data_IF_770184979331
#
_entry.id   IF_770184979331
#
_cell.length_a   1.000
_cell.length_b   1.000
_cell.length_c   1.000
_cell.angle_alpha   90.00
_cell.angle_beta   90.00
_cell.angle_gamma   90.00
#
_symmetry.space_group_name_H-M   'P 1'
#
loop_
_entity.id
_entity.type
_entity.pdbx_description
1 polymer ?
#
# COMPACT_ATOMS: atom_id res chain seq x y z
N UNK A 1 -4.20 -31.79 7.32
CA UNK A 1 -3.69 -31.66 5.54
C UNK A 1 -2.46 -31.63 5.94
N UNK A 2 -1.49 -31.95 4.77
CA UNK A 2 -0.05 -32.34 5.03
C UNK A 2 0.16 -30.77 4.76
N UNK A 3 2.03 -30.56 5.38
CA UNK A 3 2.60 -28.99 5.41
C UNK A 3 2.61 -28.77 3.60
N UNK A 4 2.81 -30.02 2.78
CA UNK A 4 2.83 -29.25 1.19
C UNK A 4 1.63 -28.58 0.96
N UNK A 5 0.42 -28.93 1.45
CA UNK A 5 -0.51 -28.52 0.76
C UNK A 5 -1.33 -27.44 1.15
N UNK A 6 -0.68 -26.93 2.79
CA UNK A 6 -0.94 -26.20 3.08
C UNK A 6 0.08 -24.67 2.45
N UNK A 7 1.11 -25.06 2.02
CA UNK A 7 2.25 -24.38 1.61
C UNK A 7 2.06 -23.98 0.02
N UNK A 8 1.48 -25.37 -0.34
CA UNK A 8 0.70 -24.95 -1.90
C UNK A 8 -0.75 -23.19 -1.73
N UNK A 9 -1.60 -23.88 -0.58
CA UNK A 9 -2.33 -23.04 -0.74
C UNK A 9 -2.01 -21.47 -0.28
N UNK A 10 -1.08 -21.50 0.15
CA UNK A 10 -0.52 -20.45 1.29
C UNK A 10 -0.05 -19.55 -0.32
N UNK A 11 0.81 -19.72 -1.09
CA UNK A 11 1.41 -19.37 -2.16
C UNK A 11 0.07 -19.11 -3.28
N UNK A 12 -0.82 -19.45 -3.22
CA UNK A 12 -2.04 -18.99 -4.18
C UNK A 12 -2.43 -17.93 -3.53
N UNK A 13 -3.43 -18.51 -2.36
CA UNK A 13 -3.18 -16.62 -1.53
C UNK A 13 -2.36 -15.66 -1.24
N UNK A 14 -1.27 -15.95 -1.10
CA UNK A 14 0.03 -14.89 -1.55
C UNK A 14 0.18 -13.97 -2.78
N UNK A 15 0.16 -14.51 -3.59
CA UNK A 15 0.00 -14.35 -5.54
C UNK A 15 -1.26 -13.44 -5.46
N UNK A 16 -2.51 -14.08 -5.11
CA UNK A 16 -3.64 -13.50 -5.28
C UNK A 16 -3.60 -12.36 -4.69
N UNK A 17 -3.61 -11.84 -3.69
CA UNK A 17 -3.49 -10.82 -2.79
C UNK A 17 -2.92 -9.54 -3.48
N UNK A 18 -1.59 -10.11 -3.63
CA UNK A 18 -0.40 -9.23 -4.68
C UNK A 18 -1.01 -8.52 -6.64
N UNK A 19 -1.56 -9.83 -6.51
CA UNK A 19 -2.52 -9.20 -8.28
C UNK A 19 -3.66 -8.30 -7.69
N UNK A 20 -4.55 -8.64 -6.86
CA UNK A 20 -5.92 -7.83 -6.57
C UNK A 20 -5.29 -6.66 -6.13
N UNK A 21 -3.85 -6.92 -5.05
CA UNK A 21 -3.34 -4.98 -5.03
C UNK A 21 -2.99 -4.62 -5.92
N UNK A 22 -2.31 -5.00 -7.00
CA UNK A 22 -1.76 -4.36 -8.20
C UNK A 22 -2.37 -4.13 -8.92
N UNK A 23 -4.20 -5.02 -9.37
CA UNK A 23 -5.56 -4.01 -10.04
C UNK A 23 -6.18 -3.45 -9.22
N UNK A 24 -6.12 -3.00 -8.15
CA UNK A 24 -6.40 -1.28 -7.08
C UNK A 24 -5.77 -0.28 -7.61
N UNK A 25 -4.16 -0.97 -7.13
CA UNK A 25 -3.25 0.42 -7.66
C UNK A 25 -3.51 0.92 -9.05
N UNK A 26 -4.12 0.16 -9.87
CA UNK A 26 -4.48 0.32 -11.10
C UNK A 26 -5.20 1.56 -11.59
N UNK A 27 -6.09 1.00 -10.80
CA UNK A 27 -7.53 1.49 -10.74
C UNK A 27 -7.56 2.72 -10.23
N UNK A 28 -6.87 3.22 -9.12
CA UNK A 28 -6.81 3.94 -7.98
C UNK A 28 -7.86 3.77 -6.90
N UNK A 29 -8.14 2.27 -6.65
CA UNK A 29 -9.23 2.23 -5.71
C UNK A 29 -8.71 1.78 -4.16
N UNK A 30 -7.70 1.90 -4.11
CA UNK A 30 -6.90 1.16 -3.29
C UNK A 30 -7.28 1.68 -1.96
N UNK A 31 -7.88 2.77 -1.65
CA UNK A 31 -8.25 2.89 -0.22
C UNK A 31 -9.71 2.57 0.23
N UNK A 32 -10.30 2.32 -0.90
CA UNK A 32 -11.73 2.07 -0.84
C UNK A 32 -11.55 -0.12 -0.32
N UNK A 33 -10.68 -0.69 -1.53
CA UNK A 33 -10.67 -1.85 -1.74
C UNK A 33 -9.35 -2.41 -0.76
N UNK A 34 -8.53 -2.32 -0.34
CA UNK A 34 -7.16 -2.91 0.23
C UNK A 34 -7.40 -4.30 1.17
N UNK A 35 -8.84 -4.02 2.19
CA UNK A 35 -9.15 -4.77 2.91
C UNK A 35 -8.97 -6.54 2.62
N UNK A 36 -9.37 -7.23 1.66
CA UNK A 36 -9.10 -8.16 0.76
C UNK A 36 -8.01 -8.72 0.45
N UNK A 37 -6.78 -7.93 -0.64
CA UNK A 37 -5.75 -8.38 -0.82
C UNK A 37 -4.88 -8.46 0.94
N UNK A 38 -5.30 -7.57 1.22
CA UNK A 38 -4.56 -7.39 3.01
C UNK A 38 -4.08 -8.47 3.75
N UNK A 39 -6.00 -9.25 4.28
CA UNK A 39 -6.56 -10.11 4.32
C UNK A 39 -6.33 -11.78 3.77
N UNK A 40 -6.12 -11.91 2.40
CA UNK A 40 -5.24 -12.33 1.71
C UNK A 40 -3.96 -13.33 1.58
N UNK A 41 -2.89 -11.79 2.36
CA UNK A 41 -1.57 -11.92 2.32
C UNK A 41 -1.40 -12.23 3.80
N UNK A 42 -2.33 -11.77 4.72
CA UNK A 42 -2.21 -12.25 6.25
C UNK A 42 -2.20 -13.32 6.47
N UNK A 43 -3.76 -14.21 6.00
CA UNK A 43 -4.06 -15.98 5.68
C UNK A 43 -2.82 -16.41 5.05
N UNK A 44 -2.18 -15.99 3.83
CA UNK A 44 -1.08 -16.63 3.33
C UNK A 44 -0.22 -16.98 4.42
N UNK A 45 0.27 -15.43 4.95
CA UNK A 45 1.61 -15.94 6.02
C UNK A 45 1.18 -16.73 6.77
N UNK A 46 0.05 -16.77 8.11
CA UNK A 46 -0.26 -17.52 9.08
C UNK A 46 -0.12 -18.95 8.27
N UNK A 47 -0.70 -19.41 7.01
CA UNK A 47 -0.86 -20.61 6.41
C UNK A 47 0.71 -21.11 6.51
N UNK A 48 1.31 -20.45 5.61
CA UNK A 48 2.56 -20.81 6.01
C UNK A 48 3.77 -20.79 6.93
N UNK A 49 3.42 -20.60 7.87
CA UNK A 49 4.19 -20.90 9.55
C UNK A 49 3.63 -21.87 9.93
N UNK A 50 1.99 -22.07 9.82
CA UNK A 50 1.64 -23.24 10.20
C UNK A 50 2.04 -24.61 9.41
N UNK A 51 2.19 -24.26 7.84
CA UNK A 51 2.97 -25.42 6.95
C UNK A 51 4.29 -25.95 7.56
N UNK A 52 5.23 -25.12 8.28
CA UNK A 52 6.43 -25.38 8.20
C UNK A 52 6.59 -26.50 9.51
N UNK A 53 5.78 -26.19 10.62
CA UNK A 53 5.30 -26.72 11.40
C UNK A 53 4.80 -28.37 11.19
N UNK A 54 3.99 -28.56 10.32
CA UNK A 54 3.51 -29.90 9.92
C UNK A 54 4.36 -30.72 8.65
N UNK A 55 5.32 -31.10 8.72
CA UNK A 55 6.36 -31.62 8.33
C UNK A 55 6.15 -31.41 6.75
N UNK A 56 6.54 -30.10 6.07
CA UNK A 56 6.14 -29.78 4.79
C UNK A 56 7.19 -30.79 3.89
N UNK A 57 7.93 -30.89 3.76
CA UNK A 57 8.99 -32.21 3.33
C UNK A 57 10.09 -30.70 2.91
N UNK A 58 10.61 -31.15 1.96
CA UNK A 58 11.69 -30.22 1.28
C UNK A 58 11.08 -28.91 0.53
N UNK A 59 10.29 -29.30 -0.56
CA UNK A 59 9.68 -28.48 -1.54
C UNK A 59 8.77 -27.84 -0.57
N UNK A 60 7.61 -28.38 0.21
CA UNK A 60 6.71 -27.43 0.79
C UNK A 60 7.82 -26.11 1.90
N UNK A 61 8.79 -26.95 2.55
CA UNK A 61 9.52 -25.91 2.93
C UNK A 61 9.78 -24.63 2.64
N UNK A 62 10.29 -25.23 1.58
CA UNK A 62 11.03 -23.80 0.93
C UNK A 62 9.64 -22.93 0.39
N UNK A 63 8.98 -23.53 -0.06
CA UNK A 63 7.77 -22.73 -1.10
C UNK A 63 7.27 -22.21 0.90
N UNK A 64 6.86 -22.48 1.48
CA UNK A 64 6.69 -21.55 3.01
C UNK A 64 7.34 -21.02 3.60
N UNK A 65 8.60 -20.95 3.33
CA UNK A 65 9.52 -20.13 3.87
C UNK A 65 9.56 -19.08 3.25
N UNK A 66 9.33 -19.05 1.94
CA UNK A 66 9.58 -17.51 0.81
C UNK A 66 7.63 -16.97 0.88
N UNK A 67 6.94 -17.57 1.05
CA UNK A 67 5.65 -17.13 1.48
C UNK A 67 5.50 -16.59 2.53
N UNK A 68 6.59 -17.43 3.96
CA UNK A 68 6.26 -16.63 5.12
C UNK A 68 7.05 -15.15 5.30
N UNK A 69 8.20 -15.05 4.40
CA UNK A 69 9.00 -14.24 4.44
C UNK A 69 8.32 -12.87 3.62
N UNK A 70 7.79 -13.08 2.48
CA UNK A 70 7.19 -12.19 1.45
C UNK A 70 6.13 -11.22 2.35
N UNK A 71 5.11 -12.59 2.85
CA UNK A 71 3.85 -12.04 3.65
C UNK A 71 4.46 -11.13 4.68
N UNK A 72 5.45 -11.79 5.70
CA UNK A 72 6.08 -10.83 6.53
C UNK A 72 6.47 -9.39 6.15
N UNK A 73 7.51 -9.19 5.12
CA UNK A 73 7.30 -7.91 4.20
C UNK A 73 6.12 -7.12 4.05
N UNK A 74 5.34 -7.71 3.11
CA UNK A 74 4.21 -7.02 3.21
C UNK A 74 3.19 -6.69 4.14
N UNK A 75 2.90 -7.50 5.31
CA UNK A 75 2.34 -7.23 6.28
C UNK A 75 2.67 -5.82 7.61
N UNK A 76 4.53 -5.95 7.46
CA UNK A 76 5.11 -4.84 8.12
C UNK A 76 4.65 -4.12 7.19
N UNK A 77 4.77 -3.49 5.87
CA UNK A 77 4.77 -2.37 4.87
C UNK A 77 3.61 -1.82 5.21
N UNK A 78 2.23 -2.99 5.21
CA UNK A 78 0.96 -2.31 5.32
C UNK A 78 1.05 -1.61 7.09
N UNK A 79 1.24 -2.18 7.77
CA UNK A 79 1.68 -1.18 9.27
C UNK A 79 2.51 0.29 9.19
N UNK A 80 3.36 0.06 8.50
CA UNK A 80 4.12 1.60 7.94
C UNK A 80 3.69 2.11 7.11
N UNK A 81 2.48 1.73 6.53
CA UNK A 81 1.73 2.49 5.09
C UNK A 81 1.23 3.77 5.70
N UNK A 82 0.51 3.82 6.80
CA UNK A 82 -0.49 4.94 7.75
C UNK A 82 0.55 6.63 7.27
N UNK A 83 0.16 7.13 6.79
CA UNK A 83 0.49 8.44 6.55
C UNK A 83 -0.92 9.54 7.36
N UNK A 84 0.03 10.38 7.63
CA UNK A 84 -0.84 11.33 8.92
C UNK A 84 -1.80 12.18 8.37
N UNK A 85 -2.86 11.94 9.25
CA UNK A 85 -4.03 13.04 8.89
C UNK A 85 -4.63 12.74 7.15
N UNK A 86 -5.87 11.80 7.68
CA UNK A 86 -6.75 11.72 6.39
C UNK A 86 -7.87 12.69 6.36
N UNK A 87 -7.86 13.40 7.36
CA UNK A 87 -9.03 15.20 7.19
C UNK A 87 -8.40 16.28 6.30
N UNK A 88 -9.34 16.43 5.20
CA UNK A 88 -8.40 17.32 4.62
C UNK A 88 -8.32 18.89 5.03
N UNK A 89 -7.07 19.33 5.37
CA UNK A 89 -6.38 20.78 5.88
C UNK A 89 -7.36 22.57 5.76
N UNK A 90 -8.14 21.57 4.42
CA UNK A 90 -8.75 22.75 3.49
C UNK A 90 -10.11 21.82 3.15
N UNK A 91 -10.97 23.08 3.63
CA UNK A 91 -12.48 22.30 3.33
C UNK A 91 -12.96 23.34 1.99
N UNK A 92 -14.31 22.79 1.56
CA UNK A 92 -14.91 23.31 0.44
C UNK A 92 -15.34 24.62 1.04
N UNK A 93 -15.14 25.60 0.03
CA UNK A 93 -15.65 26.97 0.74
C UNK A 93 -14.83 27.73 1.58
N UNK A 94 -13.86 27.06 2.12
CA UNK A 94 -12.71 27.68 3.04
C UNK A 94 -11.61 28.25 1.69
N UNK A 95 -11.13 29.35 2.70
CA UNK A 95 -10.18 30.41 1.93
C UNK A 95 -9.27 30.42 2.16
N UNK A 96 -8.24 29.58 0.94
CA UNK A 96 -7.44 28.94 0.70
C UNK A 96 -5.99 29.99 1.90
N UNK A 97 -5.13 29.04 2.47
CA UNK A 97 -4.32 29.89 3.64
C UNK A 97 -2.92 30.60 2.23
N UNK A 98 -3.09 31.62 2.60
CA UNK A 98 -1.43 32.27 1.88
C UNK A 98 -0.38 31.21 2.23
N UNK A 99 0.39 30.97 1.45
CA UNK A 99 1.63 30.57 1.68
C UNK A 99 2.46 31.87 0.17
N UNK A 100 3.98 31.94 0.62
CA UNK A 100 4.76 31.67 -0.37
C UNK A 100 5.79 30.87 -0.38
N UNK A 101 6.45 30.49 -1.76
CA UNK A 101 7.28 29.13 -2.18
C UNK A 101 8.31 29.32 -3.03
N UNK A 102 9.36 29.05 -3.20
CA UNK A 102 10.18 28.80 -4.64
C UNK A 102 9.90 28.12 -5.49
N UNK A 103 9.39 28.62 -7.06
CA UNK A 103 9.59 27.87 -8.08
C UNK A 103 9.98 26.95 -8.62
N UNK A 104 10.64 26.61 -9.36
CA UNK A 104 11.65 25.67 -10.24
C UNK A 104 12.53 26.17 -10.57
N UNK A 105 12.65 27.48 -10.28
CA UNK A 105 13.88 28.03 -10.84
C UNK A 105 14.48 28.76 -10.10
N UNK A 106 13.80 28.68 -8.65
CA UNK A 106 14.30 29.39 -7.51
C UNK A 106 14.11 30.65 -7.33
N UNK A 107 12.78 31.01 -7.90
CA UNK A 107 12.13 32.64 -7.62
C UNK A 107 11.40 32.19 -6.76
N UNK A 108 10.60 33.33 -6.20
CA UNK A 108 9.38 32.99 -5.06
C UNK A 108 8.45 33.32 -5.99
N UNK A 109 7.38 32.67 -5.10
CA UNK A 109 5.98 32.60 -5.92
C UNK A 109 5.11 32.66 -4.65
N UNK A 110 4.28 34.07 -4.49
CA UNK A 110 2.85 33.81 -3.79
C UNK A 110 1.74 33.85 -4.18
N UNK A 111 1.06 32.95 -4.10
CA UNK A 111 0.12 32.40 -3.68
C UNK A 111 -0.71 33.80 -4.30
N UNK A 112 -0.77 35.39 -3.71
CA UNK A 112 -1.78 35.99 -3.87
C UNK A 112 -1.69 36.75 -5.53
N UNK A 113 -0.77 36.28 -6.26
CA UNK A 113 -0.12 36.31 -7.52
C UNK A 113 -1.23 35.61 -8.26
N UNK A 114 -1.98 34.55 -7.85
CA UNK A 114 -2.89 34.33 -8.76
C UNK A 114 -4.74 34.49 -8.16
N UNK A 115 -4.84 35.57 -7.77
CA UNK A 115 -5.90 36.42 -7.44
C UNK A 115 -6.55 36.80 -8.61
N UNK A 116 -8.05 36.38 -8.45
CA UNK A 116 -9.12 36.68 -9.29
C UNK A 116 -8.84 35.36 -10.49
N UNK A 117 -8.70 34.15 -10.25
CA UNK A 117 -8.71 33.14 -11.61
C UNK A 117 -8.85 32.08 -10.82
N UNK A 118 -9.01 30.71 -10.98
CA UNK A 118 -9.46 29.50 -10.70
C UNK A 118 -8.15 28.67 -11.17
N UNK A 119 -8.03 28.84 -10.15
CA UNK A 119 -6.46 27.29 -10.08
C UNK A 119 -7.02 25.96 -9.73
N UNK A 120 -6.19 25.16 -10.33
CA UNK A 120 -6.18 23.56 -9.47
C UNK A 120 -4.68 23.48 -8.78
N UNK A 121 -4.41 23.42 -7.74
CA UNK A 121 -3.20 23.15 -7.35
C UNK A 121 -3.14 21.65 -6.61
N UNK A 122 -2.05 20.92 -7.05
CA UNK A 122 -1.33 20.04 -7.35
C UNK A 122 -0.29 19.55 -6.30
N UNK A 123 -0.36 18.64 -5.00
CA UNK A 123 0.28 18.40 -3.81
C UNK A 123 1.04 16.67 -5.01
N UNK A 124 2.52 17.19 -4.73
CA UNK A 124 3.37 15.71 -4.86
C UNK A 124 3.70 15.77 -3.73
N UNK A 125 4.00 14.03 -3.54
CA UNK A 125 4.70 13.45 -2.48
C UNK A 125 6.24 13.27 -2.64
N UNK A 126 7.12 13.39 -3.55
CA UNK A 126 8.18 13.42 -4.21
C UNK A 126 8.27 14.36 -5.73
N UNK A 127 9.50 15.06 -6.18
CA UNK A 127 10.03 15.29 -6.84
C UNK A 127 10.58 14.25 -8.13
N UNK A 128 10.09 14.51 -9.48
CA UNK A 128 10.51 13.33 -10.66
C UNK A 128 11.47 14.44 -11.14
#
# INVERSE_FOLDING_TARGET
MTGLILAGIAVGLLIGGIALWMRLISRVEIDSGRRLPSAMIATALVLSVIALTQSPGLVGGILAGLTATMGSIAVVLQVLAPQSKQEPAIAVGQVLPAFTALDHEGKAFDLASLNGRPILMKFFRGHW
#
